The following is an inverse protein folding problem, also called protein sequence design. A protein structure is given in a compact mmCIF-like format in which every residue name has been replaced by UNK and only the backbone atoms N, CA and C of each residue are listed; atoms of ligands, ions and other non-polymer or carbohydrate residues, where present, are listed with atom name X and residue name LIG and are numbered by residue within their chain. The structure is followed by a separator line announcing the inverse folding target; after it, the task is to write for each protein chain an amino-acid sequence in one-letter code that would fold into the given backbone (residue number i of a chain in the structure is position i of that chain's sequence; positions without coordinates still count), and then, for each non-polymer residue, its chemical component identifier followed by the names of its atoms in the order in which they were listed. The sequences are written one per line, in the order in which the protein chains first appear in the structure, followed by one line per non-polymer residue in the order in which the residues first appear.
data_IF_903702452288
#
_entry.id   IF_903702452288
#
_cell.length_a   1.000
_cell.length_b   1.000
_cell.length_c   1.000
_cell.angle_alpha   90.00
_cell.angle_beta   90.00
_cell.angle_gamma   90.00
#
_symmetry.space_group_name_H-M   'P 1'
#
loop_
_entity.id
_entity.type
_entity.pdbx_description
1 polymer ?
#
# COMPACT_ATOMS: atom_id res chain seq x y z
N UNK A 1 3.78 -27.62 9.50
CA UNK A 1 3.51 -27.02 7.96
C UNK A 1 3.16 -25.49 8.07
N UNK A 2 3.32 -25.16 6.51
CA UNK A 2 3.60 -24.06 6.45
C UNK A 2 2.01 -23.44 6.50
N UNK A 3 1.41 -22.79 7.40
CA UNK A 3 0.26 -22.44 7.04
C UNK A 3 -0.36 -22.03 5.64
N UNK A 4 -1.37 -22.22 5.40
CA UNK A 4 -1.55 -22.12 3.99
C UNK A 4 -1.41 -20.20 3.44
N UNK A 5 -1.01 -19.69 2.74
CA UNK A 5 -1.26 -18.40 2.82
C UNK A 5 -2.51 -17.64 2.42
N UNK A 6 -3.35 -16.65 3.47
CA UNK A 6 -4.58 -16.01 3.56
C UNK A 6 -4.66 -15.54 1.85
N UNK A 7 -5.78 -15.15 1.34
CA UNK A 7 -6.30 -14.54 0.33
C UNK A 7 -6.16 -12.60 0.46
N UNK A 8 -5.39 -12.31 -0.56
CA UNK A 8 -5.60 -10.81 -0.39
C UNK A 8 -7.41 -10.12 -0.47
N UNK A 9 -7.63 -9.37 0.56
CA UNK A 9 -8.86 -8.93 0.50
C UNK A 9 -8.80 -7.52 0.32
N UNK A 10 -9.46 -7.14 -0.65
CA UNK A 10 -9.99 -5.56 -1.27
C UNK A 10 -10.10 -4.36 0.24
N UNK A 11 -9.61 -3.58 -0.10
CA UNK A 11 -10.04 -2.61 1.00
C UNK A 11 -10.64 -0.94 0.30
N UNK A 12 -11.89 -0.63 0.61
CA UNK A 12 -12.17 0.50 -0.32
C UNK A 12 -12.78 1.65 0.77
N UNK A 13 -11.94 2.31 0.50
CA UNK A 13 -11.98 3.81 1.57
C UNK A 13 -12.63 4.78 0.33
N UNK A 14 -13.29 5.60 0.83
CA UNK A 14 -13.58 6.86 0.54
C UNK A 14 -12.73 7.75 1.41
N UNK A 15 -12.07 8.59 0.47
CA UNK A 15 -11.14 9.97 1.14
C UNK A 15 -11.77 11.27 0.27
N UNK A 16 -11.05 12.47 0.89
CA UNK A 16 -11.02 13.54 0.28
C UNK A 16 -10.04 13.26 -0.86
N UNK A 17 -10.19 14.29 -2.16
CA UNK A 17 -9.18 14.78 -2.83
C UNK A 17 -7.43 15.25 -2.58
N UNK A 18 -7.90 15.95 -1.33
CA UNK A 18 -6.26 16.45 -0.67
C UNK A 18 -5.69 15.69 -0.32
N UNK A 19 -6.60 13.88 0.75
CA UNK A 19 -5.81 12.81 1.06
C UNK A 19 -5.54 12.44 -0.08
N UNK A 20 -5.57 11.86 -0.87
CA UNK A 20 -5.58 10.89 -1.95
C UNK A 20 -4.89 11.93 -2.99
N UNK A 21 -4.19 12.95 -3.18
CA UNK A 21 -2.96 13.67 -3.59
C UNK A 21 -1.64 13.58 -2.96
N UNK A 22 -2.06 13.79 -1.09
CA UNK A 22 -1.09 13.56 -0.04
C UNK A 22 -0.43 12.15 -0.41
N UNK A 23 -1.23 10.98 -0.39
CA UNK A 23 -0.96 9.78 -0.52
C UNK A 23 0.14 8.82 -1.77
N UNK A 24 -0.16 9.84 -2.63
CA UNK A 24 0.21 9.74 -3.96
C UNK A 24 1.96 10.76 -4.17
N UNK A 25 1.83 11.76 -3.43
CA UNK A 25 3.26 13.05 -3.46
C UNK A 25 3.89 11.99 -2.55
N UNK A 26 3.29 11.39 -1.11
CA UNK A 26 4.45 10.76 -0.08
C UNK A 26 4.95 9.53 -0.60
N UNK A 27 3.98 8.61 -1.42
CA UNK A 27 4.37 7.29 -1.94
C UNK A 27 5.25 7.57 -3.49
N UNK A 28 5.24 8.24 -3.94
CA UNK A 28 6.79 9.16 -5.04
C UNK A 28 7.57 9.88 -4.33
N UNK A 29 7.60 10.24 -3.21
CA UNK A 29 8.66 10.82 -2.57
C UNK A 29 9.49 9.71 -2.10
N UNK A 30 9.15 8.41 -1.26
CA UNK A 30 9.78 7.66 -0.78
C UNK A 30 10.21 6.25 -1.83
N UNK A 31 9.77 6.36 -2.94
CA UNK A 31 9.63 5.34 -4.37
C UNK A 31 9.03 4.10 -3.67
N UNK A 32 7.73 4.26 -3.75
CA UNK A 32 6.75 3.22 -3.18
C UNK A 32 5.08 3.36 -3.60
N UNK A 33 4.36 2.37 -3.08
CA UNK A 33 2.84 2.85 -3.48
C UNK A 33 1.87 3.49 -2.20
N UNK A 34 0.98 4.06 -2.51
CA UNK A 34 -0.59 4.63 -1.95
C UNK A 34 -0.37 3.35 -0.75
N UNK A 35 -0.77 2.23 -1.21
CA UNK A 35 -1.01 0.69 -0.34
C UNK A 35 0.29 0.84 1.03
N UNK A 36 1.60 0.44 0.74
CA UNK A 36 2.71 0.85 1.74
C UNK A 36 2.64 1.89 2.46
N UNK A 37 2.51 2.98 1.66
CA UNK A 37 2.28 4.38 2.71
C UNK A 37 1.24 4.36 4.07
N UNK A 38 -0.18 3.59 3.04
CA UNK A 38 -1.07 3.31 4.09
C UNK A 38 -0.83 2.46 5.12
N UNK A 39 -0.06 1.25 4.80
CA UNK A 39 0.10 0.34 6.16
C UNK A 39 1.20 0.51 6.63
N UNK A 40 2.00 1.23 6.43
CA UNK A 40 2.93 1.85 7.49
C UNK A 40 2.82 2.63 8.13
N UNK A 41 1.26 3.55 7.92
CA UNK A 41 0.96 4.52 8.74
C UNK A 41 -0.08 3.56 9.90
N UNK A 42 -0.69 2.57 9.18
CA UNK A 42 -1.84 1.71 10.24
C UNK A 42 -0.80 0.91 11.04
N UNK A 43 0.66 0.57 10.99
CA UNK A 43 1.79 0.21 11.53
C UNK A 43 2.07 0.70 12.91
N UNK A 44 2.42 2.56 12.42
CA UNK A 44 3.02 3.35 13.50
C UNK A 44 1.53 3.64 13.94
N UNK A 45 0.32 3.46 13.96
CA UNK A 45 -1.19 3.39 15.22
C UNK A 45 -1.16 2.33 15.99
N UNK A 46 -0.40 1.45 15.50
CA UNK A 46 -0.17 0.20 16.80
C UNK A 46 -1.62 -1.09 16.03
N UNK A 47 -1.59 -0.69 14.90
CA UNK A 47 -2.24 -1.96 13.60
C UNK A 47 -1.38 -2.83 13.35
N UNK A 48 -1.70 -4.06 13.71
CA UNK A 48 -1.18 -5.45 13.20
C UNK A 48 -1.34 -5.21 11.69
N UNK A 49 -0.39 -5.37 10.75
CA UNK A 49 -0.50 -5.93 9.22
C UNK A 49 0.28 -6.99 8.97
N UNK A 50 0.12 -8.21 8.37
CA UNK A 50 0.71 -8.89 7.59
C UNK A 50 1.77 -8.00 7.26
N UNK A 51 3.61 -8.87 6.75
CA UNK A 51 4.42 -8.21 6.47
C UNK A 51 4.68 -8.25 5.19
N UNK A 52 3.45 -9.18 4.06
CA UNK A 52 3.24 -9.07 2.64
C UNK A 52 2.57 -8.22 2.15
N UNK A 53 1.89 -7.21 3.15
CA UNK A 53 1.24 -5.98 2.77
C UNK A 53 2.42 -4.99 2.89
N UNK A 54 3.46 -5.33 3.22
CA UNK A 54 4.60 -4.07 3.46
C UNK A 54 6.02 -4.63 2.10
N UNK A 55 5.31 -4.25 1.03
CA UNK A 55 6.34 -4.20 0.02
C UNK A 55 5.59 -4.86 -1.31
N UNK A 56 4.75 -3.69 -1.89
CA UNK A 56 5.18 -3.45 -3.46
C UNK A 56 5.71 -2.82 -4.02
N UNK A 57 6.97 -2.56 -4.29
CA UNK A 57 7.85 -2.28 -5.90
C UNK A 57 6.91 -1.47 -6.47
N UNK A 58 6.75 -0.51 -6.65
CA UNK A 58 5.73 0.58 -7.75
C UNK A 58 5.61 -0.57 -8.91
N UNK A 59 4.36 -0.89 -8.56
CA UNK A 59 4.13 -1.52 -9.87
C UNK A 59 3.96 -0.65 -11.25
N UNK A 60 4.95 -0.75 -12.46
CA UNK A 60 4.40 0.32 -13.27
C UNK A 60 3.34 0.11 -14.18
N UNK A 61 2.93 0.88 -14.23
CA UNK A 61 1.37 1.19 -15.34
C UNK A 61 1.60 0.02 -16.46
N UNK A 62 0.11 -0.84 -16.94
CA UNK A 62 0.76 -2.08 -17.93
C UNK A 62 1.44 -1.01 -19.00
N UNK A 63 0.85 0.20 -19.35
CA UNK A 63 1.22 0.99 -20.32
C UNK A 63 3.06 0.93 -20.27
N UNK A 64 3.42 1.16 -19.51
CA UNK A 64 5.33 1.35 -18.99
C UNK A 64 6.30 0.43 -18.92
N UNK A 65 5.64 -0.94 -18.71
CA UNK A 65 6.18 -2.05 -18.82
C UNK A 65 7.26 -2.60 -20.06
N UNK A 66 8.04 -2.59 -19.69
CA UNK A 66 9.33 -3.11 -20.91
C UNK A 66 9.00 -4.43 -21.77
#
# INVERSE_FOLDING_TARGET
MPQPRQKAVNLNVKVTETTIRALSRTAALRDTTQKEVLMRALLKAGIEIDPHDLGEKRTLPWHERP
#
